data_IF_383475511900
#
_entry.id   IF_383475511900
#
_cell.length_a   1.000
_cell.length_b   1.000
_cell.length_c   1.000
_cell.angle_alpha   90.00
_cell.angle_beta   90.00
_cell.angle_gamma   90.00
#
_symmetry.space_group_name_H-M   'P 1'
#
loop_
_entity.id
_entity.type
_entity.pdbx_description
1 polymer ?
#
# COMPACT_ATOMS: atom_id res chain seq x y z
N UNK A 1 -25.65 0.33 22.23
CA UNK A 1 -24.54 1.26 22.29
C UNK A 1 -23.12 1.14 21.69
N UNK A 2 -23.04 1.46 20.29
CA UNK A 2 -22.50 1.52 18.82
C UNK A 2 -21.13 2.66 19.49
N UNK A 3 -20.07 1.50 19.81
CA UNK A 3 -19.01 2.50 19.72
C UNK A 3 -18.61 2.98 18.44
N UNK A 4 -19.15 4.20 18.38
CA UNK A 4 -18.88 4.66 16.71
C UNK A 4 -17.24 5.12 17.21
N UNK A 5 -16.72 4.38 15.63
CA UNK A 5 -15.64 3.71 15.30
C UNK A 5 -14.50 5.50 14.85
N UNK A 6 -14.44 6.17 16.42
CA UNK A 6 -13.13 7.30 16.32
C UNK A 6 -12.05 7.44 15.24
N UNK A 7 -12.33 6.57 14.01
CA UNK A 7 -11.03 7.22 13.39
C UNK A 7 -11.90 8.71 12.30
N UNK A 8 -10.74 9.25 12.41
CA UNK A 8 -10.41 10.60 12.40
C UNK A 8 -9.98 11.07 10.81
N UNK A 9 -10.59 11.35 9.73
CA UNK A 9 -9.87 11.98 8.38
C UNK A 9 -8.77 12.26 8.98
N UNK A 10 -7.95 11.70 7.92
CA UNK A 10 -6.19 12.37 7.56
C UNK A 10 -5.76 13.12 6.46
N UNK A 11 -4.94 13.84 6.43
CA UNK A 11 -4.96 14.93 4.79
C UNK A 11 -4.74 13.86 4.10
N UNK A 12 -4.72 14.46 3.42
CA UNK A 12 -4.54 13.87 1.23
C UNK A 12 -3.18 13.23 1.15
N UNK A 13 -3.10 11.65 1.11
CA UNK A 13 -0.88 11.77 0.55
C UNK A 13 -0.93 12.39 -1.06
N UNK A 14 0.70 12.84 -1.00
CA UNK A 14 0.67 13.09 -2.06
C UNK A 14 2.43 12.30 -2.34
N UNK A 15 2.67 12.80 -3.76
CA UNK A 15 4.13 11.37 -3.90
C UNK A 15 4.80 12.49 -3.41
N UNK A 16 5.74 11.53 -2.35
CA UNK A 16 6.74 12.45 -2.35
C UNK A 16 8.33 12.23 -3.19
N UNK A 17 8.85 13.19 -3.38
CA UNK A 17 10.14 12.57 -4.41
C UNK A 17 11.12 11.44 -3.66
N UNK A 18 11.47 12.30 -2.66
CA UNK A 18 12.28 11.94 -1.52
C UNK A 18 12.24 10.29 -1.05
N UNK A 19 10.67 10.09 -0.62
CA UNK A 19 10.42 8.16 -0.55
C UNK A 19 10.41 8.06 -1.57
N UNK A 20 10.29 8.16 -2.78
CA UNK A 20 10.51 7.37 -4.39
C UNK A 20 11.62 6.98 -4.38
N UNK A 21 12.47 7.84 -4.34
CA UNK A 21 14.39 7.67 -4.38
C UNK A 21 14.50 6.62 -3.70
N UNK A 22 13.75 6.72 -2.45
CA UNK A 22 14.21 6.10 -1.12
C UNK A 22 14.20 4.43 -1.80
N UNK A 23 12.57 4.11 -1.66
CA UNK A 23 12.32 3.16 -2.08
C UNK A 23 12.58 2.50 -3.77
N UNK A 24 13.17 3.66 -4.45
CA UNK A 24 13.72 3.06 -5.98
C UNK A 24 14.91 2.12 -5.58
N UNK A 25 16.08 2.96 -4.96
CA UNK A 25 16.94 2.60 -4.61
C UNK A 25 17.46 1.62 -3.89
N UNK A 26 16.24 1.13 -2.70
CA UNK A 26 16.16 -0.25 -1.80
C UNK A 26 15.80 -1.42 -3.42
N UNK A 27 14.75 -0.76 -4.22
CA UNK A 27 14.32 -2.12 -4.99
C UNK A 27 16.01 -2.56 -6.46
N UNK A 28 16.46 -1.55 -6.38
CA UNK A 28 17.55 -1.44 -7.19
C UNK A 28 18.42 -2.24 -6.87
N UNK A 29 19.19 -2.01 -5.32
CA UNK A 29 19.86 -2.74 -4.41
C UNK A 29 19.77 -4.67 -4.54
N UNK A 30 18.26 -4.51 -4.13
CA UNK A 30 17.50 -6.07 -4.04
C UNK A 30 17.95 -6.21 -5.46
N UNK A 31 17.87 -5.66 -6.48
CA UNK A 31 17.90 -6.63 -7.77
C UNK A 31 19.33 -6.77 -8.26
N UNK A 32 20.25 -5.99 -7.36
CA UNK A 32 22.13 -5.97 -7.86
C UNK A 32 22.51 -7.04 -7.44
N UNK A 33 22.01 -7.43 -5.32
CA UNK A 33 22.95 -8.29 -5.04
C UNK A 33 21.41 -9.59 -4.70
N UNK A 34 20.15 -9.74 -5.35
CA UNK A 34 19.33 -11.03 -5.84
C UNK A 34 18.58 -10.87 -4.40
N UNK A 35 17.65 -11.65 -4.70
CA UNK A 35 16.14 -11.41 -4.21
C UNK A 35 15.84 -13.00 -4.03
N UNK A 36 15.73 -13.12 -3.03
CA UNK A 36 14.93 -14.64 -2.47
C UNK A 36 13.63 -14.48 -2.87
N UNK A 37 12.77 -15.25 -3.26
CA UNK A 37 11.28 -15.10 -3.58
C UNK A 37 10.89 -16.54 -2.82
N UNK A 38 11.25 -16.80 -1.91
CA UNK A 38 10.50 -17.77 -0.65
C UNK A 38 11.10 -19.18 -0.96
N UNK A 39 11.62 -19.81 -1.96
CA UNK A 39 11.83 -20.94 -2.57
C UNK A 39 13.44 -21.05 -2.77
N UNK A 40 14.00 -20.03 -3.16
CA UNK A 40 15.50 -20.06 -4.44
C UNK A 40 15.74 -18.86 -4.16
N UNK A 41 17.13 -18.44 -4.27
CA UNK A 41 18.17 -17.17 -4.39
C UNK A 41 17.61 -16.94 -5.85
N UNK A 42 17.38 -15.59 -6.43
CA UNK A 42 17.26 -15.06 -7.78
C UNK A 42 17.87 -14.36 -7.84
N UNK A 43 18.85 -13.98 -8.71
CA UNK A 43 20.02 -12.74 -9.43
C UNK A 43 19.29 -12.11 -10.91
N UNK A 44 19.27 -11.41 -10.73
CA UNK A 44 18.16 -10.75 -12.00
C UNK A 44 18.97 -10.17 -13.15
N UNK A 45 20.18 -9.52 -12.33
CA UNK A 45 20.97 -9.15 -13.31
C UNK A 45 22.63 -9.78 -13.14
N UNK A 46 22.49 -11.24 -13.17
CA UNK A 46 23.35 -11.89 -13.42
C UNK A 46 22.72 -12.81 -14.40
N UNK A 47 24.05 -13.45 -15.51
CA UNK A 47 23.75 -14.64 -16.22
C UNK A 47 24.59 -16.12 -15.56
N UNK A 48 24.07 -16.72 -14.93
CA UNK A 48 24.07 -18.09 -14.17
C UNK A 48 24.40 -18.95 -15.40
N UNK A 49 25.59 -20.24 -15.44
CA UNK A 49 26.34 -20.78 -16.16
C UNK A 49 26.61 -22.12 -15.32
N UNK A 50 26.26 -22.89 -15.84
CA UNK A 50 26.55 -24.58 -14.96
C UNK A 50 26.93 -25.49 -16.40
N UNK A 51 27.98 -26.08 -15.87
CA UNK A 51 28.75 -27.21 -16.60
C UNK A 51 28.81 -28.41 -15.88
N UNK A 52 29.00 -29.97 -16.58
CA UNK A 52 29.55 -31.32 -15.75
C UNK A 52 30.63 -31.37 -16.19
N UNK A 53 31.51 -30.60 -16.12
CA UNK A 53 33.36 -30.64 -15.86
C UNK A 53 33.80 -29.48 -16.08
N UNK A 54 34.78 -29.37 -15.12
CA UNK A 54 35.76 -28.57 -14.59
C UNK A 54 36.76 -27.67 -15.79
N UNK A 55 36.85 -28.22 -16.77
CA UNK A 55 37.76 -27.91 -17.91
C UNK A 55 36.93 -27.26 -18.84
N UNK A 56 35.47 -27.38 -19.00
CA UNK A 56 34.50 -26.34 -19.74
C UNK A 56 34.20 -25.46 -18.50
N UNK A 57 33.87 -25.43 -17.66
CA UNK A 57 33.72 -24.64 -16.77
C UNK A 57 35.02 -23.43 -17.02
N UNK A 58 36.46 -23.66 -16.70
CA UNK A 58 37.25 -23.13 -16.83
C UNK A 58 37.74 -22.16 -18.29
N UNK A 59 37.14 -22.96 -19.19
CA UNK A 59 37.40 -22.88 -20.67
C UNK A 59 36.29 -21.54 -21.14
N UNK A 60 35.45 -21.17 -20.43
CA UNK A 60 33.78 -20.74 -20.24
C UNK A 60 34.02 -19.27 -19.79
N UNK A 61 34.80 -19.36 -18.72
CA UNK A 61 35.05 -18.45 -17.93
C UNK A 61 36.40 -17.63 -18.38
N UNK A 62 37.05 -18.29 -18.64
CA UNK A 62 38.59 -17.56 -19.45
C UNK A 62 37.62 -17.06 -20.79
N UNK A 63 37.01 -17.48 -21.52
CA UNK A 63 36.18 -16.54 -22.86
C UNK A 63 35.39 -15.85 -22.40
N UNK A 64 34.35 -16.02 -21.37
CA UNK A 64 33.53 -14.66 -20.72
C UNK A 64 34.74 -13.68 -20.16
N UNK A 65 35.91 -13.49 -19.51
CA UNK A 65 36.76 -12.59 -19.05
C UNK A 65 37.62 -11.58 -20.62
N UNK A 66 37.70 -12.79 -21.59
CA UNK A 66 38.15 -12.24 -22.28
C UNK A 66 37.28 -11.41 -23.33
N UNK A 67 35.83 -11.33 -23.36
CA UNK A 67 35.20 -10.40 -23.86
C UNK A 67 34.67 -9.51 -22.75
N UNK A 68 35.33 -9.26 -21.81
CA UNK A 68 34.98 -8.36 -20.75
C UNK A 68 33.72 -8.47 -19.87
N UNK A 69 33.63 -9.95 -19.51
CA UNK A 69 32.19 -10.17 -18.61
C UNK A 69 33.02 -10.16 -17.52
N UNK A 70 32.46 -9.41 -16.31
CA UNK A 70 32.79 -9.54 -15.00
C UNK A 70 32.04 -10.71 -14.02
N UNK A 71 32.74 -11.52 -13.42
CA UNK A 71 32.44 -12.61 -11.95
C UNK A 71 30.93 -11.52 -11.43
N UNK A 72 29.65 -12.13 -11.02
CA UNK A 72 29.05 -11.71 -10.16
C UNK A 72 29.13 -12.15 -8.61
N UNK A 73 29.25 -10.85 -8.02
CA UNK A 73 30.12 -10.89 -6.78
C UNK A 73 29.14 -11.88 -5.80
N UNK A 74 27.46 -11.59 -5.73
CA UNK A 74 26.60 -12.08 -5.01
C UNK A 74 26.00 -13.76 -5.42
N UNK A 75 26.49 -14.11 -6.12
CA UNK A 75 26.10 -15.68 -6.39
C UNK A 75 27.63 -16.39 -6.22
N UNK A 76 28.09 -17.07 -5.15
CA UNK A 76 29.29 -17.92 -5.41
C UNK A 76 29.59 -18.84 -6.07
N UNK A 77 30.78 -18.84 -6.87
CA UNK A 77 30.19 -19.90 -7.30
C UNK A 77 30.08 -21.33 -6.54
N UNK A 78 30.21 -22.73 -7.76
CA UNK A 78 29.08 -23.76 -6.69
C UNK A 78 30.05 -24.82 -7.56
N UNK A 79 30.56 -25.98 -6.36
CA UNK A 79 31.31 -27.30 -6.86
C UNK A 79 30.69 -28.30 -6.12
N UNK A 80 29.81 -28.81 -7.14
CA UNK A 80 28.81 -30.22 -6.27
C UNK A 80 29.02 -31.37 -7.39
N UNK A 81 30.11 -32.34 -7.05
CA UNK A 81 30.51 -33.19 -7.32
C UNK A 81 31.29 -33.15 -8.81
N UNK A 82 30.32 -33.45 -9.96
CA UNK A 82 30.75 -32.97 -10.91
C UNK A 82 30.51 -31.72 -11.79
N UNK A 83 29.48 -30.90 -11.08
CA UNK A 83 28.55 -29.86 -11.36
C UNK A 83 29.83 -28.95 -10.88
N UNK A 84 29.78 -27.91 -11.74
CA UNK A 84 30.44 -26.47 -11.82
C UNK A 84 29.39 -25.53 -12.27
N UNK A 85 28.97 -24.56 -11.06
CA UNK A 85 28.60 -23.74 -11.57
C UNK A 85 29.29 -22.26 -10.90
N UNK A 86 28.87 -21.25 -12.13
CA UNK A 86 29.71 -20.06 -12.60
C UNK A 86 28.64 -18.41 -12.45
N UNK A 87 28.46 -17.21 -12.00
CA UNK A 87 27.63 -16.29 -12.27
C UNK A 87 28.62 -14.83 -12.91
N UNK A 88 28.19 -14.34 -14.09
CA UNK A 88 28.57 -12.97 -14.73
C UNK A 88 27.56 -11.94 -14.53
N UNK A 89 27.76 -10.83 -14.33
CA UNK A 89 27.05 -9.53 -14.65
C UNK A 89 26.91 -9.82 -16.06
N UNK A 90 25.13 -9.11 -15.99
CA UNK A 90 24.53 -9.27 -17.52
C UNK A 90 25.23 -8.04 -18.22
N UNK A 91 24.51 -7.80 -19.56
CA UNK A 91 25.09 -6.38 -20.25
C UNK A 91 24.79 -5.52 -18.90
N UNK A 92 25.44 -4.11 -19.00
CA UNK A 92 25.13 -3.01 -18.29
C UNK A 92 23.89 -2.59 -18.64
N UNK A 93 23.38 -2.87 -20.03
CA UNK A 93 22.38 -1.81 -20.91
C UNK A 93 21.37 -2.50 -20.32
N UNK A 94 21.57 -3.89 -20.42
CA UNK A 94 20.49 -4.96 -19.55
C UNK A 94 20.32 -4.74 -18.42
N UNK A 95 20.72 -4.70 -17.59
CA UNK A 95 21.12 -4.27 -16.58
C UNK A 95 20.24 -2.99 -16.08
N UNK A 96 20.62 -1.98 -16.45
CA UNK A 96 19.88 -0.72 -16.68
C UNK A 96 18.81 -0.60 -17.30
N UNK A 97 17.99 -1.18 -17.93
CA UNK A 97 16.71 -1.68 -18.32
C UNK A 97 16.14 -2.86 -17.29
N UNK A 98 16.58 -3.74 -16.68
CA UNK A 98 15.90 -4.41 -15.50
C UNK A 98 15.81 -3.12 -14.50
N UNK A 99 16.11 -2.23 -14.26
CA UNK A 99 16.37 -1.71 -12.62
C UNK A 99 15.21 0.31 -12.86
N UNK A 100 15.55 0.08 -14.47
CA UNK A 100 14.41 1.25 -15.07
C UNK A 100 13.09 0.54 -14.70
N UNK A 101 12.57 -0.70 -15.11
CA UNK A 101 11.05 -1.07 -15.29
C UNK A 101 10.93 -1.42 -13.82
N UNK A 102 11.95 -2.01 -12.97
CA UNK A 102 12.04 -1.91 -11.24
C UNK A 102 11.31 -0.27 -10.76
N UNK A 103 11.80 0.31 -11.13
CA UNK A 103 11.93 1.95 -10.96
C UNK A 103 10.50 2.67 -11.22
N UNK A 104 10.12 2.51 -12.19
CA UNK A 104 8.16 2.10 -12.76
C UNK A 104 7.70 1.96 -12.16
N UNK A 105 8.11 0.25 -11.66
CA UNK A 105 7.01 -0.41 -11.29
C UNK A 105 6.82 0.38 -9.30
N UNK A 106 8.04 0.26 -9.43
CA UNK A 106 8.02 0.65 -7.63
C UNK A 106 7.30 2.46 -7.25
N UNK A 107 7.25 3.05 -8.58
CA UNK A 107 6.65 4.16 -8.62
C UNK A 107 5.02 4.43 -8.68
N UNK A 108 4.72 3.47 -9.91
CA UNK A 108 3.16 3.20 -10.45
C UNK A 108 2.70 2.06 -8.93
N UNK A 109 3.31 1.61 -7.94
CA UNK A 109 2.82 1.11 -6.55
C UNK A 109 2.39 2.12 -5.67
N UNK A 110 3.45 2.89 -5.68
CA UNK A 110 3.05 3.87 -4.73
C UNK A 110 1.98 4.81 -5.05
N UNK A 111 2.36 5.01 -6.65
CA UNK A 111 1.31 5.83 -7.04
C UNK A 111 -0.43 5.56 -6.68
N UNK A 112 -0.21 4.03 -7.03
CA UNK A 112 -1.70 3.31 -6.74
C UNK A 112 -1.88 3.54 -5.39
N UNK A 113 -1.11 3.18 -3.97
CA UNK A 113 -1.01 2.80 -2.89
C UNK A 113 -1.69 4.36 -2.36
N UNK A 114 -1.05 5.76 -2.85
CA UNK A 114 -1.66 6.67 -2.40
C UNK A 114 -3.20 7.15 -2.84
N UNK A 115 -3.33 6.43 -4.14
CA UNK A 115 -4.85 6.89 -4.61
C UNK A 115 -5.88 6.39 -3.71
N UNK A 116 -5.42 4.55 -3.15
CA UNK A 116 -6.47 3.87 -2.05
C UNK A 116 -6.46 4.85 -1.29
N UNK A 117 -5.37 5.14 -0.37
CA UNK A 117 -5.61 6.23 0.48
C UNK A 117 -6.28 6.63 0.61
N UNK A 118 -6.04 8.07 -0.12
CA UNK A 118 -6.87 9.09 -0.06
C UNK A 118 -8.43 8.73 -1.26
N UNK A 119 -8.74 8.09 -1.29
CA UNK A 119 -10.08 7.17 -1.42
C UNK A 119 -10.86 6.86 -0.48
N UNK A 120 -10.15 5.96 0.45
CA UNK A 120 -10.44 5.81 1.65
C UNK A 120 -10.73 6.59 2.36
N UNK A 121 -9.91 8.06 2.58
CA UNK A 121 -9.77 9.27 3.38
C UNK A 121 -11.49 10.15 2.75
N UNK A 122 -11.56 9.96 1.38
CA UNK A 122 -13.18 10.67 1.02
C UNK A 122 -14.12 9.50 1.06
N UNK A 123 -13.98 8.31 1.23
CA UNK A 123 -15.42 8.23 1.70
C UNK A 123 -15.71 7.59 3.40
N UNK A 124 -14.40 8.32 4.50
CA UNK A 124 -14.68 7.87 5.50
C UNK A 124 -15.33 9.54 5.57
N UNK A 125 -14.83 10.78 5.07
CA UNK A 125 -15.36 11.84 5.18
C UNK A 125 -16.63 12.00 5.09
N UNK A 126 -17.30 10.97 3.72
CA UNK A 126 -18.57 11.33 3.38
C UNK A 126 -19.21 10.45 4.51
N UNK A 127 -19.11 9.48 4.72
CA UNK A 127 -19.64 8.76 5.65
C UNK A 127 -19.79 9.74 6.95
N UNK A 128 -19.21 10.15 7.34
CA UNK A 128 -18.82 11.61 8.45
C UNK A 128 -19.85 12.43 8.79
N UNK A 129 -19.48 13.03 7.09
CA UNK A 129 -21.02 14.11 6.77
C UNK A 129 -22.19 13.83 6.58
N UNK A 130 -22.64 12.50 6.13
CA UNK A 130 -23.97 11.83 6.17
C UNK A 130 -24.70 11.80 7.53
N UNK A 131 -23.43 11.09 8.24
CA UNK A 131 -24.10 10.74 9.37
C UNK A 131 -24.10 11.97 10.44
N UNK A 132 -23.23 13.32 10.45
CA UNK A 132 -23.65 14.09 10.85
C UNK A 132 -25.33 14.88 10.29
N UNK A 133 -25.21 15.03 9.32
CA UNK A 133 -26.63 15.55 8.42
C UNK A 133 -27.94 14.98 8.91
N UNK A 134 -27.90 13.45 9.18
CA UNK A 134 -29.11 12.48 9.91
C UNK A 134 -29.45 12.80 11.40
N UNK A 135 -28.25 13.33 12.07
CA UNK A 135 -28.39 13.26 13.38
C UNK A 135 -29.12 15.01 13.46
N UNK A 136 -28.45 15.71 12.80
CA UNK A 136 -29.33 16.97 12.86
C UNK A 136 -30.66 16.87 12.55
N UNK A 137 -30.84 16.26 11.25
CA UNK A 137 -32.38 16.06 10.75
C UNK A 137 -33.43 15.14 11.99
N UNK A 138 -32.26 14.51 12.57
CA UNK A 138 -33.20 13.49 13.87
C UNK A 138 -33.57 14.41 15.03
N UNK A 139 -32.08 15.36 15.27
CA UNK A 139 -32.41 16.44 15.89
C UNK A 139 -33.98 17.21 15.82
N UNK A 140 -33.91 17.80 14.88
CA UNK A 140 -34.97 18.68 14.51
C UNK A 140 -36.23 17.88 14.33
N UNK A 141 -36.48 16.43 14.59
CA UNK A 141 -37.34 16.04 14.38
C UNK A 141 -38.12 15.50 16.01
N UNK A 142 -37.19 15.15 16.25
CA UNK A 142 -37.21 14.97 17.85
C UNK A 142 -37.66 16.70 18.82
N UNK A 143 -37.05 17.67 18.49
CA UNK A 143 -37.72 18.89 18.88
C UNK A 143 -38.93 19.07 18.75
N UNK A 144 -39.66 19.08 17.24
CA UNK A 144 -40.31 18.96 16.79
C UNK A 144 -41.72 18.32 17.33
N UNK A 145 -41.45 16.88 17.66
CA UNK A 145 -41.98 16.18 18.24
C UNK A 145 -42.46 16.43 19.96
N UNK A 146 -41.33 16.91 20.11
CA UNK A 146 -41.02 17.65 21.73
C UNK A 146 -42.07 18.54 21.59
N UNK A 147 -41.87 19.75 20.96
CA UNK A 147 -42.75 20.57 21.21
C UNK A 147 -44.52 20.40 20.71
N UNK A 148 -44.96 19.66 20.20
CA UNK A 148 -45.78 19.40 19.38
C UNK A 148 -46.96 18.61 20.80
N UNK A 149 -46.04 17.79 21.75
CA UNK A 149 -46.29 17.17 22.99
C UNK A 149 -46.63 18.35 24.18
N UNK A 150 -45.48 18.91 23.87
CA UNK A 150 -45.63 20.10 25.37
C UNK A 150 -47.06 20.92 25.54
N UNK A 151 -47.50 21.27 23.71
CA UNK A 151 -48.41 22.31 23.51
C UNK A 151 -49.73 21.20 23.89
N UNK A 152 -49.40 19.86 23.41
CA UNK A 152 -50.92 19.20 23.25
C UNK A 152 -51.05 19.03 25.19
N UNK A 153 -50.15 18.43 25.73
CA UNK A 153 -50.41 18.29 27.27
C UNK A 153 -50.76 19.98 28.07
N UNK A 154 -49.96 20.92 27.89
CA UNK A 154 -50.17 22.79 28.06
C UNK A 154 -52.28 23.02 27.58
N UNK A 155 -52.13 22.88 26.43
CA UNK A 155 -53.54 22.54 26.13
C UNK A 155 -54.68 21.82 27.12
N UNK A 156 -54.24 20.21 27.15
CA UNK A 156 -54.97 19.37 28.23
C UNK A 156 -55.31 19.85 29.31
N UNK A 157 -53.88 20.45 29.99
CA UNK A 157 -54.09 21.18 31.33
C UNK A 157 -55.32 22.04 31.56
N UNK A 158 -55.13 23.04 30.85
CA UNK A 158 -55.91 24.25 30.35
C UNK A 158 -57.24 23.80 30.40
N UNK A 159 -57.78 23.01 29.57
CA UNK A 159 -59.05 22.31 29.64
C UNK A 159 -59.34 21.54 30.52
N UNK A 160 -58.87 20.61 31.62
CA UNK A 160 -58.72 20.52 33.14
C UNK A 160 -58.99 21.34 33.97
N UNK A 161 -58.27 22.22 34.30
CA UNK A 161 -58.11 23.30 35.13
C UNK A 161 -59.89 24.40 34.35
N UNK A 162 -60.12 24.47 33.38
CA UNK A 162 -61.33 25.40 32.78
C UNK A 162 -62.14 24.65 33.40
N UNK A 163 -62.32 23.08 33.59
CA UNK A 163 -63.18 22.26 34.04
C UNK A 163 -64.01 22.04 35.64
N UNK A 164 -62.42 22.32 36.29
CA UNK A 164 -62.52 22.18 37.14
C UNK A 164 -63.40 23.46 38.12
N UNK A 165 -62.72 24.39 37.20
CA UNK A 165 -63.55 26.34 37.79
C UNK A 165 -65.17 26.32 37.02
N UNK A 166 -65.54 25.97 36.02
CA UNK A 166 -67.13 25.70 35.93
C UNK A 166 -67.65 24.85 36.78
N UNK A 167 -67.53 23.98 37.55
CA UNK A 167 -67.98 23.20 38.24
C UNK A 167 -68.10 23.83 39.72
N UNK A 168 -68.47 25.03 39.99
CA UNK A 168 -69.16 26.08 41.13
C UNK A 168 -70.35 26.88 40.79
#
# INVERSE_FOLDING_TARGET
MNAVNKQHVQLPRTLDASQLAQLQAQARQKLLEGVYNGHQWVYPCADRHSFQGFDLALEYTQQSVKEGKELYPHDPAVNSGFYYGVSFWKPKGEIESILEKSDLEVEQKLKEEIEAFNAAQVELLTRQLVEQELNKERKKEDDRLTAIQAKAAATAAKHIQDQLQGSK
#
